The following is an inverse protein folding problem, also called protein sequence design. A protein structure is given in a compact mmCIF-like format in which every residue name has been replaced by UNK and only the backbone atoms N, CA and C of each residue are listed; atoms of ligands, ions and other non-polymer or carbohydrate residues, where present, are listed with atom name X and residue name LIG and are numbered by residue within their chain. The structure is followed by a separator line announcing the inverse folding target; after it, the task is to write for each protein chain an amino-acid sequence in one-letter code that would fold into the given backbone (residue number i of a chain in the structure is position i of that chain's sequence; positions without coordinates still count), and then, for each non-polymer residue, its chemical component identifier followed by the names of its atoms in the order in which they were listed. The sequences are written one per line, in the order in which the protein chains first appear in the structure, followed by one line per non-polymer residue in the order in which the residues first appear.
data_IF_123889704994
#
_entry.id   IF_123889704994
#
_cell.length_a   1.000
_cell.length_b   1.000
_cell.length_c   1.000
_cell.angle_alpha   90.00
_cell.angle_beta   90.00
_cell.angle_gamma   90.00
#
_symmetry.space_group_name_H-M   'P 1'
#
loop_
_entity.id
_entity.type
_entity.pdbx_description
1 polymer ?
#
# COMPACT_ATOMS: atom_id res chain seq x y z
N UNK A 1 -26.33 -8.62 12.34
CA UNK A 1 -25.89 -9.89 12.22
C UNK A 1 -24.71 -10.04 10.94
N UNK A 2 -24.14 -8.86 10.66
CA UNK A 2 -23.40 -8.71 9.68
C UNK A 2 -21.47 -8.09 10.28
N UNK A 3 -21.67 -7.30 11.32
CA UNK A 3 -20.50 -6.32 12.08
C UNK A 3 -19.77 -6.92 12.93
N UNK A 4 -20.02 -8.84 13.52
CA UNK A 4 -19.30 -9.65 14.23
C UNK A 4 -18.21 -10.10 13.08
N UNK A 5 -18.85 -10.75 11.65
CA UNK A 5 -18.24 -11.20 11.37
C UNK A 5 -16.88 -10.85 10.05
N UNK A 6 -16.30 -9.49 10.26
CA UNK A 6 -15.24 -9.10 9.86
C UNK A 6 -14.18 -8.99 10.63
N UNK A 7 -14.34 -8.91 11.74
CA UNK A 7 -13.24 -9.10 12.69
C UNK A 7 -13.26 -10.55 12.87
N UNK A 8 -13.43 -11.40 12.83
CA UNK A 8 -12.48 -12.95 12.78
C UNK A 8 -11.42 -13.09 11.74
N UNK A 9 -12.18 -12.36 10.62
CA UNK A 9 -11.72 -12.72 9.81
C UNK A 9 -9.90 -12.38 9.58
N UNK A 10 -9.54 -11.33 9.93
CA UNK A 10 -8.35 -10.86 10.79
C UNK A 10 -7.53 -12.07 11.78
N UNK A 11 -8.12 -12.63 12.43
CA UNK A 11 -7.52 -13.28 13.54
C UNK A 11 -7.06 -14.54 12.97
N UNK A 12 -7.68 -15.42 11.89
CA UNK A 12 -6.98 -16.62 10.99
C UNK A 12 -5.88 -16.37 9.98
N UNK A 13 -5.56 -14.87 9.50
CA UNK A 13 -4.55 -14.89 8.91
C UNK A 13 -2.82 -14.92 9.37
N UNK A 14 -2.81 -14.86 10.79
CA UNK A 14 -1.74 -14.54 11.53
C UNK A 14 -1.20 -16.34 12.00
N UNK A 15 -2.48 -17.34 11.99
CA UNK A 15 -2.05 -18.57 12.80
C UNK A 15 -1.63 -19.79 11.89
N UNK A 16 -0.92 -19.28 11.12
CA UNK A 16 0.39 -19.95 10.12
C UNK A 16 1.81 -20.18 10.32
N UNK A 17 2.15 -19.47 11.37
CA UNK A 17 3.15 -19.44 12.00
C UNK A 17 3.49 -21.05 12.13
N UNK A 18 4.14 -22.41 11.54
CA UNK A 18 4.79 -23.43 11.79
C UNK A 18 5.94 -23.36 13.31
N UNK A 19 5.27 -23.74 14.09
CA UNK A 19 5.97 -23.43 15.62
C UNK A 19 6.90 -24.83 15.90
N UNK A 20 7.89 -24.21 14.64
CA UNK A 20 9.36 -24.77 14.92
C UNK A 20 10.38 -23.98 16.15
N UNK A 21 10.67 -24.47 17.41
CA UNK A 21 11.91 -23.81 18.14
C UNK A 21 12.51 -22.80 17.74
N UNK A 22 12.45 -21.62 17.57
CA UNK A 22 13.31 -20.60 17.08
C UNK A 22 14.14 -20.73 18.55
N UNK A 23 15.54 -20.75 18.75
CA UNK A 23 16.24 -20.89 19.50
C UNK A 23 16.06 -18.99 19.67
N UNK A 24 15.71 -18.58 20.87
CA UNK A 24 15.59 -17.18 20.84
C UNK A 24 16.83 -16.57 21.43
N UNK A 25 17.89 -16.10 20.45
CA UNK A 25 18.72 -14.92 20.71
C UNK A 25 17.68 -13.65 21.66
N UNK A 26 18.22 -13.70 22.83
CA UNK A 26 17.87 -12.78 23.84
C UNK A 26 18.66 -11.56 23.11
N UNK A 27 17.93 -11.10 22.03
CA UNK A 27 18.44 -9.35 22.11
C UNK A 27 17.08 -8.26 23.05
N UNK A 28 17.52 -8.98 23.93
CA UNK A 28 17.19 -7.40 24.81
C UNK A 28 16.88 -5.88 24.13
N UNK A 29 16.26 -6.02 23.61
CA UNK A 29 15.09 -4.96 23.10
C UNK A 29 15.47 -3.71 24.30
N UNK A 30 16.15 -3.59 25.13
CA UNK A 30 16.18 -2.76 25.67
C UNK A 30 16.76 -1.42 25.24
N UNK A 31 16.03 -0.52 24.66
CA UNK A 31 15.40 1.08 24.51
C UNK A 31 14.53 1.36 24.12
N UNK A 32 13.93 2.77 25.05
CA UNK A 32 12.69 3.07 24.35
C UNK A 32 13.07 3.78 23.27
N UNK A 33 12.60 3.20 22.05
CA UNK A 33 12.62 3.81 21.10
C UNK A 33 11.64 4.62 20.59
N UNK A 34 11.41 6.25 20.74
CA UNK A 34 10.45 7.14 20.47
C UNK A 34 10.34 6.93 19.09
N UNK A 35 9.14 6.45 18.83
CA UNK A 35 8.39 6.53 17.79
C UNK A 35 8.48 8.17 17.04
N UNK A 36 8.75 8.69 15.86
CA UNK A 36 9.01 10.26 15.63
C UNK A 36 7.84 10.28 14.28
N UNK A 37 7.11 11.15 14.56
CA UNK A 37 6.23 11.61 13.12
C UNK A 37 6.54 11.42 11.91
N UNK A 38 8.11 11.76 11.72
CA UNK A 38 8.98 11.37 10.43
C UNK A 38 8.69 10.00 10.10
N UNK A 39 9.15 9.32 11.49
CA UNK A 39 8.62 7.56 11.37
C UNK A 39 7.22 7.38 10.95
N UNK A 40 6.45 7.61 11.44
CA UNK A 40 5.30 7.69 10.92
C UNK A 40 4.54 7.35 9.59
N UNK A 41 5.15 8.88 9.12
CA UNK A 41 4.94 9.31 8.05
C UNK A 41 5.77 8.85 6.78
N UNK A 42 6.70 7.86 7.14
CA UNK A 42 7.55 7.21 6.31
C UNK A 42 7.70 5.80 6.26
N UNK A 43 6.04 5.18 7.53
CA UNK A 43 5.54 3.95 6.95
C UNK A 43 4.42 4.26 5.53
N UNK A 44 3.22 5.58 6.44
CA UNK A 44 2.80 5.37 5.37
C UNK A 44 3.36 5.89 3.91
N UNK A 45 4.17 6.59 3.59
CA UNK A 45 4.92 6.69 2.20
C UNK A 45 5.30 5.30 1.27
N UNK A 46 5.49 4.16 2.17
CA UNK A 46 5.70 2.92 1.22
C UNK A 46 4.36 2.58 0.48
N UNK A 47 2.84 2.88 1.05
CA UNK A 47 1.91 2.59 0.31
C UNK A 47 1.51 3.79 -0.82
N UNK A 48 1.93 4.79 -0.63
CA UNK A 48 2.06 5.35 -1.52
C UNK A 48 2.49 5.54 -2.53
N UNK A 49 3.65 4.69 -2.22
CA UNK A 49 4.64 3.92 -3.53
C UNK A 49 4.32 2.99 -4.30
N UNK A 50 3.18 1.98 -3.27
CA UNK A 50 2.15 0.80 -3.65
C UNK A 50 1.16 1.76 -4.47
N UNK A 51 0.71 2.69 -4.17
CA UNK A 51 -0.71 2.87 -5.03
C UNK A 51 0.17 3.56 -6.38
N UNK A 52 0.56 4.58 -6.55
CA UNK A 52 1.49 5.02 -7.37
C UNK A 52 2.19 4.11 -8.33
N UNK A 53 2.82 2.71 -7.99
CA UNK A 53 3.02 2.21 -8.92
C UNK A 53 1.78 1.25 -9.66
N UNK A 54 0.76 1.05 -9.00
CA UNK A 54 0.05 0.08 -8.86
C UNK A 54 -0.92 0.54 -9.84
N UNK A 55 -1.25 1.63 -9.85
CA UNK A 55 -2.03 3.03 -10.56
C UNK A 55 -1.45 3.52 -12.15
N UNK A 56 -0.23 3.96 -11.93
CA UNK A 56 0.52 4.04 -13.24
C UNK A 56 0.52 3.18 -13.92
N UNK A 57 1.62 1.79 -13.49
CA UNK A 57 1.32 0.78 -14.26
C UNK A 57 0.34 0.02 -15.21
N UNK A 58 -1.24 -0.03 -14.27
CA UNK A 58 -2.75 0.21 -14.67
C UNK A 58 -2.89 0.97 -16.15
N UNK A 59 -2.73 2.25 -15.71
CA UNK A 59 -3.45 3.27 -16.87
C UNK A 59 -2.60 3.33 -17.62
N UNK A 60 -1.46 3.01 -17.45
CA UNK A 60 -0.29 3.84 -18.90
C UNK A 60 0.63 2.95 -18.88
N UNK A 61 0.84 1.95 -18.48
CA UNK A 61 2.08 0.50 -18.95
C UNK A 61 3.21 1.11 -17.82
N UNK A 62 3.40 2.65 -17.66
CA UNK A 62 5.03 2.59 -16.99
C UNK A 62 4.85 3.07 -15.20
N UNK A 63 5.22 2.98 -14.53
CA UNK A 63 5.77 2.93 -13.36
C UNK A 63 6.48 4.52 -13.21
N UNK A 64 6.70 4.69 -11.74
CA UNK A 64 6.68 5.95 -11.15
C UNK A 64 8.10 6.58 -11.91
N UNK A 65 9.08 5.51 -12.21
CA UNK A 65 10.79 5.84 -12.63
C UNK A 65 10.43 7.01 -13.97
N UNK A 66 8.82 6.45 -14.90
CA UNK A 66 8.73 6.93 -16.21
C UNK A 66 8.61 8.49 -16.50
N UNK A 67 7.69 9.00 -14.79
CA UNK A 67 7.32 10.42 -14.43
C UNK A 67 8.54 11.22 -13.87
N UNK A 68 8.64 10.00 -12.48
CA UNK A 68 9.75 10.83 -11.63
C UNK A 68 10.63 9.92 -11.30
N UNK A 69 11.83 9.59 -11.86
CA UNK A 69 12.78 8.58 -10.84
C UNK A 69 13.48 9.06 -9.95
N UNK A 70 13.27 10.05 -9.62
CA UNK A 70 14.58 10.91 -8.11
C UNK A 70 13.33 10.39 -7.16
N UNK A 71 12.03 10.64 -6.99
CA UNK A 71 10.95 9.86 -6.00
C UNK A 71 11.30 8.73 -5.56
N UNK A 72 12.00 7.41 -6.29
CA UNK A 72 12.37 6.46 -5.99
C UNK A 72 13.22 6.03 -4.98
N UNK A 73 14.70 7.66 -4.73
CA UNK A 73 15.85 7.68 -4.17
C UNK A 73 16.37 6.41 -4.63
N UNK A 74 16.81 5.64 -5.83
CA UNK A 74 17.31 4.22 -5.69
C UNK A 74 16.55 2.90 -5.57
N UNK A 75 15.34 2.93 -4.85
CA UNK A 75 14.70 1.82 -5.18
C UNK A 75 14.44 0.78 -6.13
N UNK A 76 14.42 -0.33 -6.00
CA UNK A 76 14.07 -1.17 -6.93
C UNK A 76 12.53 -0.63 -7.90
N UNK A 77 12.22 -0.96 -8.91
CA UNK A 77 11.01 -1.07 -9.33
C UNK A 77 10.14 -2.07 -9.20
N UNK A 78 8.68 -2.08 -8.99
CA UNK A 78 8.32 -3.46 -8.53
C UNK A 78 7.97 -4.32 -9.29
N UNK A 79 7.66 -5.68 -8.72
CA UNK A 79 7.68 -6.57 -9.27
C UNK A 79 6.20 -7.35 -9.62
N UNK A 80 5.50 -7.32 -10.84
CA UNK A 80 4.93 -8.21 -11.80
C UNK A 80 3.65 -7.24 -11.76
N UNK A 81 4.38 -5.60 -11.50
CA UNK A 81 2.84 -4.62 -12.44
C UNK A 81 2.60 -4.90 -13.88
N UNK A 82 1.29 -4.70 -14.15
CA UNK A 82 1.40 -4.76 -15.69
C UNK A 82 -0.08 -3.69 -16.13
N UNK A 83 -0.13 -3.13 -17.15
CA UNK A 83 -1.02 -2.75 -17.57
C UNK A 83 -2.24 -3.51 -17.82
N UNK A 84 -3.11 -2.93 -17.01
CA UNK A 84 -4.36 -3.46 -16.68
C UNK A 84 -5.08 -3.69 -17.79
N UNK A 85 -6.53 -4.34 -18.51
CA UNK A 85 -7.30 -4.36 -19.48
C UNK A 85 -8.31 -3.53 -18.95
N UNK A 86 -8.31 -1.99 -18.65
CA UNK A 86 -9.46 -1.14 -18.18
C UNK A 86 -10.33 -0.88 -19.72
N UNK A 87 -11.11 -0.35 -19.33
CA UNK A 87 -12.83 0.15 -20.02
C UNK A 87 -11.76 1.88 -19.96
N UNK A 88 -12.28 2.65 -21.35
CA UNK A 88 -11.64 4.06 -21.30
C UNK A 88 -11.99 4.94 -20.28
N UNK A 89 -13.07 4.71 -19.14
CA UNK A 89 -13.46 5.49 -18.56
C UNK A 89 -13.26 5.03 -16.99
N UNK A 90 -12.70 4.03 -16.22
CA UNK A 90 -12.10 3.21 -15.17
C UNK A 90 -10.36 3.69 -15.80
N UNK A 91 -9.66 3.85 -17.16
CA UNK A 91 -8.73 4.09 -17.06
C UNK A 91 -7.80 5.25 -16.97
N UNK A 92 -8.68 6.19 -17.52
CA UNK A 92 -8.69 7.78 -17.22
C UNK A 92 -8.65 7.93 -15.72
N UNK A 93 -9.80 7.43 -15.05
CA UNK A 93 -10.06 7.60 -13.30
C UNK A 93 -8.78 7.12 -12.74
N UNK A 94 -8.25 5.97 -13.03
CA UNK A 94 -6.94 5.25 -12.89
C UNK A 94 -5.67 5.98 -12.71
N UNK A 95 -5.77 6.50 -13.83
CA UNK A 95 -4.29 7.45 -14.51
C UNK A 95 -4.63 8.94 -13.74
N UNK A 96 -5.55 9.39 -13.55
CA UNK A 96 -5.53 10.29 -12.15
C UNK A 96 -5.30 10.25 -10.94
N UNK A 97 -5.85 9.06 -10.77
CA UNK A 97 -5.25 8.44 -9.04
C UNK A 97 -3.33 8.19 -9.31
N UNK A 98 -2.92 7.69 -10.02
CA UNK A 98 -1.67 8.02 -10.12
C UNK A 98 -0.98 9.18 -10.56
N UNK A 99 -1.26 9.92 -10.68
CA UNK A 99 -0.95 11.74 -10.33
C UNK A 99 -0.97 12.16 -9.18
N UNK A 100 -2.23 11.85 -8.43
CA UNK A 100 -2.55 12.01 -7.49
C UNK A 100 -1.19 11.55 -6.33
N UNK A 101 -1.01 9.81 -6.75
CA UNK A 101 -0.17 10.01 -5.80
C UNK A 101 1.54 9.71 -5.81
N UNK A 102 1.85 10.42 -6.84
CA UNK A 102 2.81 10.84 -7.34
C UNK A 102 2.92 12.62 -6.61
N UNK A 103 1.88 13.46 -6.38
CA UNK A 103 1.64 13.95 -5.76
C UNK A 103 1.71 13.86 -4.04
N UNK A 104 2.07 12.86 -3.87
CA UNK A 104 1.49 12.46 -2.13
C UNK A 104 3.07 12.31 -1.85
N UNK A 105 3.98 11.57 -2.62
CA UNK A 105 5.18 10.94 -2.78
C UNK A 105 5.96 12.93 -2.93
N UNK A 106 5.54 13.41 -3.38
CA UNK A 106 6.28 14.83 -3.08
C UNK A 106 5.99 15.83 -2.31
N UNK A 107 4.83 15.40 -1.47
CA UNK A 107 4.48 15.94 -0.76
C UNK A 107 5.05 15.89 0.81
N UNK A 108 5.29 14.31 0.90
CA UNK A 108 5.99 13.74 1.54
C UNK A 108 7.54 13.61 1.92
N UNK A 109 8.07 13.75 0.49
CA UNK A 109 9.52 13.84 0.54
C UNK A 109 9.86 15.20 0.71
N UNK A 110 9.24 16.21 0.35
CA UNK A 110 10.04 17.71 0.92
C UNK A 110 9.77 17.74 2.09
N UNK A 111 8.71 17.19 3.10
CA UNK A 111 8.47 17.81 4.24
C UNK A 111 9.27 16.93 4.78
N UNK A 112 10.00 15.40 4.74
CA UNK A 112 10.66 14.36 5.92
C UNK A 112 12.15 14.09 4.95
N UNK A 113 12.30 14.83 3.71
CA UNK A 113 13.11 14.05 2.83
C UNK A 113 12.58 12.70 2.12
N UNK A 114 11.84 12.15 2.31
CA UNK A 114 11.57 11.15 2.08
C UNK A 114 12.39 9.50 2.63
N UNK A 115 12.13 8.18 1.76
CA UNK A 115 12.64 7.13 2.01
C UNK A 115 12.94 6.38 0.51
N UNK A 116 14.19 5.81 0.28
CA UNK A 116 14.12 4.57 -0.81
C UNK A 116 12.37 3.89 -1.08
N UNK A 117 12.30 4.08 -2.58
CA UNK A 117 11.05 3.46 -2.90
C UNK A 117 11.13 1.14 -2.15
N UNK A 118 10.12 0.97 -1.45
CA UNK A 118 10.68 -0.71 -1.10
C UNK A 118 10.27 -1.66 -2.20
N UNK A 119 11.03 -2.55 -2.34
CA UNK A 119 10.74 -3.13 -3.45
C UNK A 119 9.25 -3.94 -2.58
N UNK A 120 8.30 -3.54 -3.52
CA UNK A 120 6.83 -3.93 -4.20
C UNK A 120 6.45 -5.18 -5.01
N UNK A 121 5.45 -6.46 -4.43
CA UNK A 121 5.26 -6.88 -4.82
C UNK A 121 3.60 -6.99 -5.28
N UNK A 122 3.49 -6.83 -6.57
CA UNK A 122 2.27 -6.10 -7.33
C UNK A 122 1.77 -7.35 -8.24
N UNK A 123 2.52 -8.86 -8.02
CA UNK A 123 2.26 -10.02 -8.92
C UNK A 123 0.48 -10.28 -8.94
N UNK A 124 -0.19 -10.91 -10.38
CA UNK A 124 -1.11 -10.83 -9.88
C UNK A 124 -1.32 -12.64 -8.67
N UNK A 125 -0.12 -13.08 -8.61
CA UNK A 125 -0.20 -14.17 -7.70
C UNK A 125 -0.33 -13.77 -6.14
N UNK A 126 0.22 -12.60 -6.52
CA UNK A 126 0.11 -11.54 -4.72
C UNK A 126 -1.69 -11.49 -4.41
N UNK A 127 -1.94 -10.37 -5.48
CA UNK A 127 -3.63 -10.41 -5.43
C UNK A 127 -4.67 -12.02 -4.87
N UNK A 128 -4.37 -12.55 -5.79
CA UNK A 128 -5.04 -14.01 -5.90
C UNK A 128 -4.98 -14.60 -4.37
N UNK A 129 -3.72 -14.57 -4.04
CA UNK A 129 -3.54 -15.14 -2.67
C UNK A 129 -4.85 -14.51 -1.24
N UNK A 130 -4.31 -12.97 -1.61
CA UNK A 130 -5.30 -12.39 -0.69
C UNK A 130 -6.36 -12.35 -0.87
N UNK A 131 -7.16 -12.39 -2.06
CA UNK A 131 -8.31 -12.72 -2.27
C UNK A 131 -8.61 -14.23 -1.72
N UNK A 132 -7.70 -15.29 -2.13
CA UNK A 132 -8.55 -16.75 -1.83
C UNK A 132 -8.57 -16.58 -0.03
N UNK A 133 -7.91 -15.95 0.51
CA UNK A 133 -7.94 -15.61 2.34
C UNK A 133 -8.92 -15.07 2.59
N UNK A 134 -9.26 -13.91 1.86
CA UNK A 134 -10.54 -12.73 2.01
C UNK A 134 -12.17 -13.62 1.93
N UNK A 135 -11.66 -14.52 0.92
CA UNK A 135 -12.75 -15.13 0.96
C UNK A 135 -13.23 -16.53 1.47
N UNK A 136 -11.82 -17.03 2.31
CA UNK A 136 -11.79 -18.59 3.08
C UNK A 136 -11.76 -19.65 1.77
N UNK A 137 -11.42 -19.53 0.37
CA UNK A 137 -11.41 -20.71 -0.74
C UNK A 137 -10.50 -19.70 -1.71
N UNK A 138 -9.64 -20.88 -2.24
CA UNK A 138 -9.26 -20.40 -3.74
C UNK A 138 -9.98 -20.28 -4.88
N UNK A 139 -9.91 -19.04 -5.53
CA UNK A 139 -10.79 -18.72 -6.65
C UNK A 139 -10.55 -19.35 -7.80
N UNK A 140 -11.43 -19.95 -8.82
CA UNK A 140 -11.14 -20.62 -9.94
C UNK A 140 -12.54 -19.96 -10.82
N UNK A 141 -11.07 -19.03 -12.04
CA UNK A 141 -10.22 -18.68 -11.91
C UNK A 141 -9.42 -17.99 -10.78
N UNK A 142 -8.22 -18.13 -10.99
CA UNK A 142 -7.32 -17.60 -9.79
C UNK A 142 -7.63 -15.62 -10.31
N UNK A 143 -8.27 -14.67 -9.00
CA UNK A 143 -8.29 -13.55 -9.08
C UNK A 143 -7.28 -12.99 -9.68
N UNK A 144 -7.16 -12.22 -10.99
CA UNK A 144 -5.92 -11.53 -11.24
C UNK A 144 -6.49 -9.69 -11.59
N UNK A 145 -6.19 -8.82 -10.97
CA UNK A 145 -6.66 -7.43 -10.85
C UNK A 145 -6.23 -6.86 -12.32
N UNK A 146 -5.52 -7.51 -13.14
CA UNK A 146 -5.20 -6.51 -14.51
C UNK A 146 -6.21 -7.15 -15.39
N UNK A 147 -7.10 -7.96 -15.40
CA UNK A 147 -7.61 -8.94 -16.24
C UNK A 147 -9.00 -8.10 -16.50
N UNK A 148 -9.74 -6.98 -16.24
CA UNK A 148 -10.46 -6.14 -15.99
C UNK A 148 -10.70 -4.78 -15.32
N UNK A 149 -11.51 -3.97 -15.55
CA UNK A 149 -12.03 -2.80 -14.71
C UNK A 149 -12.23 -3.19 -13.36
N UNK A 150 -13.38 -4.35 -13.59
CA UNK A 150 -14.35 -4.89 -12.34
C UNK A 150 -13.28 -5.64 -11.34
N UNK A 151 -11.85 -6.23 -11.55
CA UNK A 151 -11.42 -6.93 -10.52
C UNK A 151 -10.10 -5.51 -10.45
N UNK A 152 -9.86 -4.39 -11.16
CA UNK A 152 -9.47 -3.66 -10.78
C UNK A 152 -9.56 -3.02 -10.09
N UNK A 153 -11.00 -2.16 -9.87
CA UNK A 153 -11.56 -1.68 -8.71
C UNK A 153 -11.54 -2.68 -7.71
N UNK A 154 -11.76 -4.09 -7.83
CA UNK A 154 -11.67 -4.47 -6.49
C UNK A 154 -10.52 -4.63 -5.55
N UNK A 155 -9.51 -4.66 -6.46
CA UNK A 155 -8.02 -4.35 -6.04
C UNK A 155 -7.79 -3.08 -5.60
N UNK A 156 -8.11 -2.66 -6.28
CA UNK A 156 -8.23 -0.95 -5.79
C UNK A 156 -8.93 -0.70 -4.20
N UNK A 157 -9.66 -1.18 -4.22
CA UNK A 157 -10.68 -0.72 -2.69
C UNK A 157 -9.64 -1.64 -1.72
N UNK A 158 -9.11 -2.90 -1.71
CA UNK A 158 -8.35 -3.10 -0.56
C UNK A 158 -7.16 -2.53 -0.02
N UNK A 159 -6.38 -2.25 -1.40
CA UNK A 159 -4.95 -1.58 -1.39
C UNK A 159 -5.45 -0.20 -0.38
N UNK A 160 -6.38 0.66 -0.23
CA UNK A 160 -5.94 2.24 0.36
C UNK A 160 -6.64 2.23 1.75
N UNK A 161 -7.37 0.52 1.78
CA UNK A 161 -8.09 -0.14 3.35
C UNK A 161 -6.72 0.01 4.25
N UNK A 162 -5.64 -0.57 3.73
CA UNK A 162 -4.34 -0.17 4.23
C UNK A 162 -3.75 0.71 4.79
N UNK A 163 -4.19 1.86 3.93
CA UNK A 163 -3.52 3.05 3.98
C UNK A 163 -4.34 3.81 5.02
N UNK A 164 -5.75 3.74 4.86
CA UNK A 164 -6.73 4.39 6.08
C UNK A 164 -6.07 4.01 7.53
N UNK A 165 -5.89 2.71 7.59
CA UNK A 165 -5.22 2.23 8.71
C UNK A 165 -3.51 2.92 8.88
N UNK A 166 -3.17 3.14 8.04
CA UNK A 166 -1.50 3.90 8.51
C UNK A 166 -1.81 5.14 9.18
N UNK A 167 -1.96 5.64 8.01
CA UNK A 167 -3.13 7.35 8.28
C UNK A 167 -3.36 7.71 9.82
N UNK A 168 -4.43 7.24 10.10
CA UNK A 168 -5.98 6.97 10.87
C UNK A 168 -5.11 6.82 11.96
N UNK A 169 -4.19 5.43 11.85
CA UNK A 169 -3.86 4.96 13.37
C UNK A 169 -2.39 5.90 13.39
N UNK A 170 -2.05 6.66 12.63
CA UNK A 170 -0.68 7.64 12.93
C UNK A 170 -1.37 9.11 13.62
N UNK A 171 -1.89 9.80 13.10
CA UNK A 171 -2.38 11.28 13.37
C UNK A 171 -2.44 11.37 15.00
N UNK A 172 -3.30 10.24 15.59
CA UNK A 172 -3.61 10.78 17.52
C UNK A 172 -1.82 11.00 17.39
N UNK A 173 -0.77 10.24 17.44
CA UNK A 173 0.75 10.40 17.63
C UNK A 173 1.78 11.77 16.85
N UNK A 174 0.89 12.09 15.66
CA UNK A 174 1.88 13.35 15.41
C UNK A 174 1.35 14.96 16.15
N UNK A 175 2.91 15.27 16.92
CA UNK A 175 2.64 16.03 17.26
C UNK A 175 3.28 17.65 16.62
N UNK A 176 3.50 17.11 15.64
CA UNK A 176 4.28 18.80 15.29
C UNK A 176 3.26 18.95 13.62
N UNK A 177 2.77 20.56 13.84
CA UNK A 177 2.01 21.01 12.84
C UNK A 177 1.74 20.69 11.45
N UNK A 178 3.31 21.05 11.04
CA UNK A 178 3.90 20.92 9.49
C UNK A 178 3.38 19.16 8.93
N UNK A 179 3.53 18.77 9.85
CA UNK A 179 3.34 16.86 9.33
C UNK A 179 1.69 16.61 9.82
N UNK A 180 1.15 17.20 10.56
CA UNK A 180 -0.43 16.97 10.90
C UNK A 180 -1.27 17.11 9.96
N UNK A 181 -0.47 18.77 9.39
CA UNK A 181 -1.68 19.66 8.13
C UNK A 181 -1.28 18.42 6.80
N UNK A 182 -0.49 18.08 6.40
CA UNK A 182 -0.23 17.66 5.28
C UNK A 182 -0.86 15.94 4.82
N UNK A 183 -0.81 15.04 7.07
CA UNK A 183 -1.68 14.00 6.41
C UNK A 183 -2.44 13.72 6.79
N UNK A 184 -3.05 15.11 7.10
CA UNK A 184 -4.69 15.50 7.45
C UNK A 184 -5.23 16.00 5.61
N UNK A 185 -4.30 16.16 5.08
CA UNK A 185 -4.71 16.47 3.26
C UNK A 185 -4.62 15.57 2.64
N UNK A 186 -3.66 14.41 2.68
CA UNK A 186 -3.72 13.24 2.36
C UNK A 186 -4.78 12.07 2.39
N UNK A 187 -4.87 12.09 3.62
CA UNK A 187 -6.55 11.50 4.22
C UNK A 187 -8.14 11.63 3.38
N UNK A 188 -7.66 13.15 3.05
CA UNK A 188 -9.11 13.45 2.23
C UNK A 188 -9.00 13.60 0.73
N UNK A 189 -8.11 12.84 0.01
CA UNK A 189 -7.37 13.11 -1.04
C UNK A 189 -8.07 11.45 -1.35
N UNK A 190 -7.50 10.24 -0.31
CA UNK A 190 -7.74 8.83 -0.73
C UNK A 190 -9.02 8.71 -0.39
#
# INVERSE_FOLDING_TARGET
MFKLSLVLVFLTAFSGIDASPIKYHNSSCSGNMSVTDVDLVHFAMNLEFTEAEFFLKASTGKGLDAFNATLAKGGPPPIGAKKANLDPITNRIIEEFGYQEIGHLRAIADMTGGIPRPLLNLTRENFAMFMDRAVGRRSNPRFDPYANSLNYLLASYYIPYVGLTGYVGAIPYLVYFNIKRVTNYEIFVD
#
